data_IF_749032993952
#
_entry.id   IF_749032993952
#
_cell.length_a   1.000
_cell.length_b   1.000
_cell.length_c   1.000
_cell.angle_alpha   90.00
_cell.angle_beta   90.00
_cell.angle_gamma   90.00
#
_symmetry.space_group_name_H-M   'P 1'
#
loop_
_entity.id
_entity.type
_entity.pdbx_description
1 polymer ?
#
# COMPACT_ATOMS: atom_id res chain seq x y z
N UNK A 1 45.35 -2.22 -19.03
CA UNK A 1 43.91 -1.52 -18.90
C UNK A 1 43.41 -1.80 -20.36
N UNK A 2 41.90 -2.43 -19.93
CA UNK A 2 40.62 -2.44 -20.86
C UNK A 2 39.71 -1.38 -20.81
N UNK A 3 40.08 -0.10 -21.59
CA UNK A 3 39.05 0.76 -22.15
C UNK A 3 37.31 0.48 -21.75
N UNK A 4 37.26 0.86 -20.62
CA UNK A 4 35.40 0.21 -20.20
C UNK A 4 34.66 1.00 -21.65
N UNK A 5 33.80 1.14 -22.19
CA UNK A 5 33.39 1.62 -23.09
C UNK A 5 32.43 2.55 -23.01
N UNK A 6 32.95 3.68 -22.71
CA UNK A 6 31.69 5.07 -22.19
C UNK A 6 30.33 5.06 -22.65
N UNK A 7 29.60 4.80 -22.28
CA UNK A 7 28.44 4.86 -22.39
C UNK A 7 27.72 6.45 -23.18
N UNK A 8 27.46 6.39 -24.36
CA UNK A 8 27.19 7.23 -24.86
C UNK A 8 25.40 7.64 -24.45
N UNK A 9 25.92 9.25 -24.01
CA UNK A 9 24.49 9.36 -23.10
C UNK A 9 23.96 10.40 -24.43
N UNK A 10 22.67 9.59 -24.60
CA UNK A 10 21.83 10.00 -25.54
C UNK A 10 20.14 10.02 -25.34
N UNK A 11 19.46 10.81 -26.02
CA UNK A 11 18.24 10.43 -26.19
C UNK A 11 17.50 8.79 -25.70
N UNK A 12 17.95 7.88 -25.99
CA UNK A 12 18.17 6.10 -25.75
C UNK A 12 18.29 6.06 -24.72
N UNK A 13 18.65 6.96 -23.80
CA UNK A 13 19.43 6.49 -22.25
C UNK A 13 18.32 7.47 -20.99
N UNK A 14 17.21 8.54 -22.11
CA UNK A 14 16.37 8.48 -21.10
C UNK A 14 14.46 7.90 -20.89
N UNK A 15 14.66 7.41 -19.60
CA UNK A 15 13.59 6.12 -19.31
C UNK A 15 12.76 7.51 -18.71
N UNK A 16 10.93 7.37 -19.47
CA UNK A 16 9.85 7.83 -18.31
C UNK A 16 9.90 6.70 -17.56
N UNK A 17 9.53 6.73 -16.37
CA UNK A 17 8.58 5.49 -15.42
C UNK A 17 7.06 5.65 -14.52
N UNK A 18 6.61 4.48 -14.90
CA UNK A 18 5.27 4.90 -14.11
C UNK A 18 5.73 4.95 -12.48
N UNK A 19 4.67 5.42 -12.10
CA UNK A 19 4.74 5.98 -9.86
C UNK A 19 5.09 4.37 -9.98
N UNK A 20 5.21 3.51 -9.69
CA UNK A 20 4.92 2.19 -9.31
C UNK A 20 6.57 1.47 -9.51
N UNK A 21 7.07 1.79 -10.86
CA UNK A 21 8.66 1.53 -11.64
C UNK A 21 9.00 2.54 -10.48
N UNK A 22 9.37 4.15 -10.37
CA UNK A 22 9.75 4.74 -9.38
C UNK A 22 9.95 4.17 -7.91
N UNK A 23 8.72 3.98 -7.67
CA UNK A 23 8.70 3.54 -6.04
C UNK A 23 9.71 2.55 -6.08
N UNK A 24 9.81 1.34 -6.95
CA UNK A 24 10.46 0.39 -6.95
C UNK A 24 12.68 0.70 -7.15
N UNK A 25 12.22 1.44 -7.97
CA UNK A 25 13.75 1.87 -7.78
C UNK A 25 14.46 3.30 -7.14
N UNK A 26 13.32 3.50 -6.09
CA UNK A 26 13.96 4.04 -5.06
C UNK A 26 13.09 3.98 -3.82
N UNK A 27 13.45 2.80 -3.58
CA UNK A 27 12.77 2.20 -2.39
C UNK A 27 12.83 2.97 -1.23
N UNK A 28 14.12 3.30 -0.83
CA UNK A 28 14.39 3.63 0.05
C UNK A 28 14.16 5.01 0.67
N UNK A 29 13.28 6.24 -0.58
CA UNK A 29 12.96 7.18 -0.49
C UNK A 29 11.48 7.26 0.08
N UNK A 30 10.55 6.34 0.21
CA UNK A 30 9.46 5.83 0.11
C UNK A 30 9.18 4.89 1.79
N UNK A 31 10.30 4.44 2.15
CA UNK A 31 9.71 3.76 3.46
C UNK A 31 11.04 3.47 4.20
N UNK A 32 12.16 3.90 4.03
CA UNK A 32 13.55 4.67 4.62
C UNK A 32 14.28 3.18 4.59
N UNK A 33 14.51 2.90 5.76
CA UNK A 33 15.27 1.70 5.88
C UNK A 33 14.52 0.04 5.19
N UNK A 34 15.39 -0.32 4.49
CA UNK A 34 14.00 -2.03 3.55
C UNK A 34 14.48 -2.97 4.80
N UNK A 35 15.89 -3.40 5.33
CA UNK A 35 15.92 -4.62 6.57
C UNK A 35 14.79 -5.61 6.38
N UNK A 36 15.01 -6.66 7.33
CA UNK A 36 14.63 -8.27 7.41
C UNK A 36 13.51 -8.18 8.36
N UNK A 37 12.84 -7.18 8.61
CA UNK A 37 12.15 -7.28 9.58
C UNK A 37 12.60 -7.74 11.16
N UNK A 38 13.86 -7.33 11.33
CA UNK A 38 14.68 -7.31 12.86
C UNK A 38 14.32 -6.24 13.49
N UNK A 39 14.00 -5.45 13.34
CA UNK A 39 13.77 -3.87 13.87
C UNK A 39 12.96 -3.43 13.58
N UNK A 40 11.92 -2.86 14.02
CA UNK A 40 10.69 -2.13 14.53
C UNK A 40 10.61 -1.03 13.37
N UNK A 41 11.64 -0.47 12.65
CA UNK A 41 11.43 0.32 11.51
C UNK A 41 12.05 0.11 10.47
N UNK A 42 12.30 -1.36 10.18
CA UNK A 42 12.44 -1.94 9.01
C UNK A 42 10.84 -1.62 7.96
N UNK A 43 11.91 -1.69 6.77
CA UNK A 43 10.37 -1.16 5.70
C UNK A 43 9.10 -1.94 5.39
N UNK A 44 9.13 -3.39 6.01
CA UNK A 44 8.20 -3.92 5.80
C UNK A 44 7.21 -3.64 6.82
N UNK A 45 7.29 -2.86 8.13
CA UNK A 45 6.52 -2.46 9.32
C UNK A 45 5.95 -1.54 8.46
N UNK A 46 6.65 -0.37 8.01
CA UNK A 46 6.15 0.94 7.16
C UNK A 46 5.11 0.61 5.93
N UNK A 47 5.44 -0.38 5.21
CA UNK A 47 4.06 -1.07 4.25
C UNK A 47 3.21 -1.43 5.18
N UNK A 48 2.82 -1.64 6.35
CA UNK A 48 2.29 -2.57 7.42
C UNK A 48 1.66 -1.36 7.94
N UNK A 49 2.12 0.08 8.35
CA UNK A 49 1.65 1.14 8.80
C UNK A 49 0.94 1.68 7.97
N UNK A 50 1.48 2.19 6.95
CA UNK A 50 0.65 2.62 6.08
C UNK A 50 -0.66 1.97 5.31
N UNK A 51 -1.24 0.33 5.19
CA UNK A 51 -2.37 -0.32 5.40
C UNK A 51 -3.29 0.64 6.56
N UNK A 52 -2.85 0.65 7.73
CA UNK A 52 -3.75 0.66 8.89
C UNK A 52 -3.92 1.40 9.30
N UNK A 53 -3.22 3.01 8.73
CA UNK A 53 -3.17 4.45 8.70
C UNK A 53 -4.39 5.08 8.32
N UNK A 54 -4.71 3.85 6.87
CA UNK A 54 -5.55 4.75 6.05
C UNK A 54 -6.85 3.94 6.70
N UNK A 55 -7.10 2.58 7.15
CA UNK A 55 -8.02 2.21 7.89
C UNK A 55 -8.70 3.52 9.30
N UNK A 56 -7.79 3.58 10.09
CA UNK A 56 -7.77 4.14 10.91
C UNK A 56 -8.18 5.60 10.52
N UNK A 57 -7.85 6.46 9.37
CA UNK A 57 -8.19 7.16 8.56
C UNK A 57 -9.80 7.39 9.02
N UNK A 58 -10.13 6.48 8.28
CA UNK A 58 -11.69 6.15 8.35
C UNK A 58 -12.35 5.89 9.88
N UNK A 59 -11.96 5.36 10.83
CA UNK A 59 -12.20 5.09 12.09
C UNK A 59 -12.61 6.95 12.78
N UNK A 60 -11.33 7.87 12.17
CA UNK A 60 -11.03 9.35 12.82
C UNK A 60 -12.25 10.35 12.10
N UNK A 61 -12.85 9.81 10.99
CA UNK A 61 -14.03 10.23 10.30
C UNK A 61 -15.03 10.17 10.56
N UNK A 62 -15.02 9.18 11.80
CA UNK A 62 -16.67 8.77 12.08
C UNK A 62 -17.37 7.34 11.27
N UNK A 63 -16.12 6.91 10.29
CA UNK A 63 -16.76 5.70 9.45
C UNK A 63 -15.92 4.42 10.01
N UNK A 64 -16.70 3.16 10.27
CA UNK A 64 -16.27 2.01 10.71
C UNK A 64 -15.94 2.08 12.27
N UNK A 65 -15.80 1.10 13.35
CA UNK A 65 -15.59 0.51 14.26
C UNK A 65 -14.61 -0.35 14.31
N UNK A 66 -13.84 -1.40 13.54
CA UNK A 66 -13.23 -1.90 13.66
C UNK A 66 -12.14 -2.38 12.34
N UNK A 67 -10.74 -2.54 12.93
CA UNK A 67 -9.77 -3.09 11.94
C UNK A 67 -9.65 -4.19 12.12
N UNK A 68 -9.42 -5.41 10.68
CA UNK A 68 -9.19 -6.88 11.30
C UNK A 68 -7.54 -6.80 10.46
N UNK A 69 -6.69 -7.12 11.44
CA UNK A 69 -5.40 -7.27 10.55
C UNK A 69 -5.19 -8.81 10.80
N UNK A 70 -5.22 -9.78 9.83
CA UNK A 70 -4.35 -11.08 9.88
C UNK A 70 -2.77 -11.22 9.20
N UNK A 71 -2.19 -12.16 9.70
CA UNK A 71 -1.03 -12.60 9.62
C UNK A 71 -0.82 -14.10 8.84
N UNK A 72 -0.30 -14.39 7.77
CA UNK A 72 -0.29 -15.78 7.36
C UNK A 72 1.27 -15.70 6.90
N UNK A 73 2.08 -16.12 7.39
CA UNK A 73 3.70 -15.99 7.09
C UNK A 73 4.13 -14.40 6.68
N UNK A 74 4.45 -14.22 5.94
CA UNK A 74 5.12 -12.58 4.79
C UNK A 74 3.70 -12.01 4.06
N UNK A 75 2.55 -13.11 4.55
CA UNK A 75 0.88 -12.12 4.03
C UNK A 75 0.10 -11.80 4.87
N UNK A 76 0.11 -10.27 4.45
CA UNK A 76 -0.68 -9.11 5.75
C UNK A 76 -2.14 -9.07 5.01
N UNK A 77 -3.09 -8.88 5.86
CA UNK A 77 -4.44 -8.66 5.24
C UNK A 77 -5.01 -7.57 6.22
N UNK A 78 -5.34 -6.73 6.02
CA UNK A 78 -5.71 -5.61 6.60
C UNK A 78 -7.64 -5.33 6.02
N UNK A 79 -8.49 -5.61 6.83
CA UNK A 79 -10.13 -5.70 6.23
C UNK A 79 -10.22 -4.03 7.41
N UNK A 80 -11.03 -2.88 6.77
CA UNK A 80 -11.70 -1.58 7.78
C UNK A 80 -12.73 -2.04 7.30
N UNK A 81 -13.83 -1.66 8.18
CA UNK A 81 -15.64 -0.89 8.15
C UNK A 81 -16.18 0.32 7.94
N UNK A 82 -15.20 1.02 6.93
CA UNK A 82 -15.28 2.45 7.02
C UNK A 82 -15.94 2.35 5.66
N UNK A 83 -16.05 3.32 4.66
CA UNK A 83 -16.95 4.03 3.66
C UNK A 83 -16.47 3.37 3.01
N UNK A 84 -15.63 2.51 2.54
CA UNK A 84 -14.66 1.68 1.44
C UNK A 84 -13.96 2.90 0.23
N UNK A 85 -12.88 2.16 -0.81
CA UNK A 85 -12.24 3.04 -1.67
C UNK A 85 -13.90 3.57 -2.86
N UNK A 86 -14.64 4.82 -3.45
CA UNK A 86 -14.93 4.78 -4.45
C UNK A 86 -14.81 3.73 -5.73
N UNK A 87 -15.74 2.47 -5.95
CA UNK A 87 -15.63 2.07 -6.53
C UNK A 87 -14.25 1.75 -7.97
N UNK A 88 -15.16 2.80 -8.74
CA UNK A 88 -14.83 3.01 -9.83
C UNK A 88 -12.95 3.85 -10.08
N UNK A 89 -12.59 3.87 -8.73
CA UNK A 89 -11.66 4.86 -8.43
C UNK A 89 -10.23 3.59 -7.86
N UNK A 90 -10.63 2.39 -7.20
CA UNK A 90 -9.87 1.57 -6.91
C UNK A 90 -8.25 1.13 -7.30
N UNK A 91 -8.29 1.34 -8.42
CA UNK A 91 -7.15 0.91 -9.43
C UNK A 91 -6.30 1.97 -9.44
N UNK A 92 -7.17 3.43 -9.31
CA UNK A 92 -6.48 4.38 -9.31
C UNK A 92 -5.57 5.13 -8.15
N UNK A 93 -6.50 4.49 -6.97
CA UNK A 93 -6.18 4.68 -5.84
C UNK A 93 -5.00 3.77 -5.07
N UNK A 94 -4.56 3.22 -6.17
CA UNK A 94 -3.37 2.53 -5.08
C UNK A 94 -2.14 2.11 -6.42
N UNK A 95 -2.11 2.53 -7.72
CA UNK A 95 -1.69 2.69 -8.37
C UNK A 95 -0.78 3.99 -8.84
N UNK A 96 -1.98 5.34 -8.78
CA UNK A 96 -1.29 6.65 -9.09
C UNK A 96 -0.93 7.40 -8.11
N UNK A 97 0.33 7.97 -8.22
CA UNK A 97 0.70 9.19 -7.33
C UNK A 97 -0.18 10.10 -7.29
N UNK A 98 -0.22 11.08 -6.36
CA UNK A 98 -1.32 12.11 -6.46
C UNK A 98 -2.30 11.48 -6.43
N UNK A 99 -3.41 10.67 -6.67
CA UNK A 99 -4.54 10.46 -6.25
C UNK A 99 -5.13 9.72 -4.59
N UNK A 100 -6.37 10.40 -4.50
CA UNK A 100 -6.75 9.91 -2.89
C UNK A 100 -7.96 11.09 -2.83
N UNK A 101 -8.63 10.76 -1.75
CA UNK A 101 -9.55 11.38 -1.48
C UNK A 101 -8.67 12.77 -0.26
N UNK A 102 -7.67 12.40 0.26
CA UNK A 102 -7.29 13.12 1.09
C UNK A 102 -6.47 14.77 1.16
N UNK A 103 -6.70 14.66 -0.64
CA UNK A 103 -6.57 16.31 -1.17
C UNK A 103 -7.78 17.07 -1.23
N UNK A 104 -8.72 16.64 -0.63
CA UNK A 104 -10.10 17.01 -0.29
C UNK A 104 -10.14 17.76 1.06
N UNK A 105 -10.01 18.86 1.92
CA UNK A 105 -10.19 19.08 2.80
C UNK A 105 -11.77 18.82 3.11
N UNK A 106 -12.82 19.10 2.73
CA UNK A 106 -14.45 18.33 2.86
C UNK A 106 -14.42 17.01 2.60
N UNK A 107 -13.73 16.17 2.29
CA UNK A 107 -13.87 14.99 2.82
C UNK A 107 -13.06 14.55 3.58
N UNK A 108 -11.58 14.71 4.10
CA UNK A 108 -10.75 14.36 4.97
C UNK A 108 -10.44 15.65 5.44
N UNK A 109 -11.00 15.90 7.10
CA UNK A 109 -10.58 17.54 7.51
C UNK A 109 -9.40 16.85 8.38
N UNK A 110 -9.24 15.34 8.90
CA UNK A 110 -8.15 15.32 9.74
C UNK A 110 -7.78 13.44 9.14
N UNK A 111 -5.89 13.38 9.01
CA UNK A 111 -5.63 12.08 8.12
C UNK A 111 -4.37 12.27 8.79
N UNK A 112 -3.41 11.11 8.89
CA UNK A 112 -2.44 10.24 9.62
C UNK A 112 -1.62 10.11 8.26
N UNK A 113 -2.69 9.91 7.40
CA UNK A 113 -1.53 9.68 5.79
C UNK A 113 -1.57 10.92 4.87
N UNK A 114 -0.61 11.73 5.06
CA UNK A 114 -0.39 12.98 4.48
C UNK A 114 -0.07 12.97 3.01
N UNK A 115 0.25 11.81 2.04
CA UNK A 115 1.65 12.36 1.32
C UNK A 115 0.92 11.46 0.11
N UNK A 116 -0.54 10.65 0.27
CA UNK A 116 -1.21 10.23 -0.81
C UNK A 116 -0.45 8.97 -1.76
N UNK A 117 1.05 8.33 -1.17
CA UNK A 117 2.00 7.20 -1.55
C UNK A 117 1.75 6.14 -1.48
N UNK A 118 1.29 6.30 0.12
CA UNK A 118 1.74 4.95 1.11
C UNK A 118 0.96 3.46 0.26
N UNK A 119 -0.33 3.82 0.03
CA UNK A 119 -0.91 2.36 -0.45
C UNK A 119 -0.31 1.64 -1.93
N UNK A 120 0.09 2.99 -2.68
CA UNK A 120 1.01 2.82 -3.54
C UNK A 120 2.27 1.84 -3.82
N UNK A 121 2.93 2.73 -2.47
CA UNK A 121 4.28 1.83 -2.43
C UNK A 121 4.33 0.65 -1.60
N UNK A 122 3.13 0.13 -0.79
CA UNK A 122 2.67 -1.10 -0.87
C UNK A 122 2.45 -1.81 -1.86
N UNK A 123 1.66 -1.82 -2.84
CA UNK A 123 1.36 -2.29 -4.10
C UNK A 123 2.82 -2.38 -4.83
N UNK A 124 3.31 -0.98 -5.25
CA UNK A 124 4.83 -1.49 -5.61
C UNK A 124 6.05 -2.12 -5.93
N UNK A 125 6.24 -2.30 -3.74
CA UNK A 125 6.98 -3.25 -2.93
C UNK A 125 6.64 -4.62 -2.79
N UNK A 126 5.14 -4.63 -3.03
CA UNK A 126 4.82 -6.68 -2.56
C UNK A 126 5.32 -7.05 -4.16
N UNK A 127 5.56 -8.72 -4.05
CA UNK A 127 5.32 -9.57 -4.72
C UNK A 127 3.93 -9.74 -5.14
N UNK A 128 2.98 -9.76 -4.44
CA UNK A 128 1.33 -10.02 -4.23
C UNK A 128 0.76 -9.23 -3.59
N UNK A 129 -0.03 -7.92 -4.79
CA UNK A 129 -1.04 -7.07 -3.97
C UNK A 129 -2.48 -7.23 -4.11
N UNK A 130 -3.43 -7.37 -3.99
CA UNK A 130 -5.19 -7.48 -3.62
C UNK A 130 -5.83 -6.12 -2.66
N UNK A 131 -6.48 -5.39 -3.56
CA UNK A 131 -7.41 -4.57 -3.15
C UNK A 131 -8.85 -5.10 -3.31
N UNK A 132 -9.96 -4.94 -2.41
CA UNK A 132 -11.44 -4.94 -2.61
C UNK A 132 -12.03 -3.95 -2.11
N UNK A 133 -12.79 -3.01 -2.18
CA UNK A 133 -13.40 -2.02 -2.02
C UNK A 133 -15.32 -2.48 -1.93
N UNK A 134 -15.75 -2.63 -0.66
CA UNK A 134 -17.55 -2.90 -0.70
C UNK A 134 -17.96 -1.30 -0.26
N UNK A 135 -18.74 -1.20 -1.37
CA UNK A 135 -19.94 0.16 -1.30
C UNK A 135 -21.39 -0.19 -1.68
N UNK A 136 -22.12 -0.07 -0.61
CA UNK A 136 -23.22 -0.06 -1.19
C UNK A 136 -24.08 -1.33 -1.70
N UNK A 137 -23.60 -2.38 -1.06
CA UNK A 137 -23.99 -3.54 -1.81
C UNK A 137 -23.13 -4.45 -3.49
N UNK A 138 -22.42 -3.62 -3.54
CA UNK A 138 -21.46 -3.45 -4.76
C UNK A 138 -19.57 -3.64 -4.30
N UNK A 139 -19.25 -4.49 -5.24
CA UNK A 139 -17.35 -4.26 -5.01
C UNK A 139 -16.82 -4.00 -6.04
N UNK A 140 -15.41 -3.56 -6.03
CA UNK A 140 -14.66 -3.34 -7.30
C UNK A 140 -13.69 -3.90 -6.54
N UNK A 141 -12.87 -4.99 -7.29
CA UNK A 141 -11.33 -5.09 -6.71
C UNK A 141 -10.33 -5.27 -7.96
N UNK A 142 -9.02 -5.53 -7.46
CA UNK A 142 -8.02 -5.40 -8.39
C UNK A 142 -6.60 -6.58 -7.83
N UNK A 143 -6.45 -6.96 -8.71
CA UNK A 143 -5.02 -7.66 -8.58
C UNK A 143 -3.40 -7.27 -8.80
N UNK A 144 -2.57 -7.27 -8.85
CA UNK A 144 -1.11 -6.98 -9.31
C UNK A 144 -0.14 -8.07 -8.44
N UNK A 145 0.88 -8.06 -9.38
CA UNK A 145 1.66 -8.54 -9.35
C UNK A 145 3.15 -7.67 -9.41
N UNK A 146 4.03 -7.54 -8.31
CA UNK A 146 5.07 -6.25 -8.89
C UNK A 146 5.01 -5.24 -8.94
N UNK A 147 3.55 -4.44 -8.41
CA UNK A 147 3.03 -3.31 -9.10
C UNK A 147 2.37 -3.49 -10.17
N UNK A 148 2.43 -4.31 -11.01
CA UNK A 148 1.45 -4.85 -12.17
C UNK A 148 0.24 -4.71 -12.23
N UNK A 149 -0.80 -4.24 -13.10
CA UNK A 149 -1.95 -4.82 -12.81
C UNK A 149 -2.43 -6.22 -13.52
N UNK A 150 -3.06 -7.45 -12.70
CA UNK A 150 -2.95 -8.70 -13.44
C UNK A 150 -4.42 -9.01 -13.42
N UNK A 151 -5.19 -8.70 -12.70
CA UNK A 151 -7.03 -8.48 -13.11
C UNK A 151 -8.09 -7.58 -12.25
N UNK A 152 -9.02 -7.23 -12.64
CA UNK A 152 -9.79 -5.94 -12.22
C UNK A 152 -11.38 -6.94 -12.05
N UNK A 153 -12.35 -6.67 -11.18
CA UNK A 153 -13.28 -7.41 -11.57
C UNK A 153 -14.01 -6.54 -10.19
N UNK A 154 -15.79 -6.84 -10.47
CA UNK A 154 -16.62 -5.73 -10.05
C UNK A 154 -17.53 -6.44 -10.14
N UNK A 155 -18.89 -6.42 -8.97
CA UNK A 155 -20.01 -7.27 -8.81
C UNK A 155 -20.95 -6.73 -7.23
N UNK A 156 -21.73 -7.29 -7.33
CA UNK A 156 -23.22 -7.25 -6.02
C UNK A 156 -22.29 -8.65 -4.97
N UNK A 157 -22.12 -7.71 -3.20
CA UNK A 157 -22.47 -8.42 -2.71
C UNK A 157 -22.93 -7.83 -1.16
N UNK A 158 -23.03 -8.98 -0.53
CA UNK A 158 -23.59 -8.66 0.89
C UNK A 158 -22.89 -8.36 2.35
N UNK A 159 -21.43 -8.27 1.23
CA UNK A 159 -20.22 -7.62 2.92
C UNK A 159 -20.81 -6.20 3.09
N UNK A 160 -20.32 -5.90 4.29
CA UNK A 160 -20.85 -4.44 4.82
C UNK A 160 -19.35 -3.51 4.12
N UNK A 161 -19.72 -2.39 3.82
CA UNK A 161 -18.69 -1.40 3.46
C UNK A 161 -17.44 -1.52 4.25
N UNK A 162 -16.67 -0.91 3.50
CA UNK A 162 -15.17 -0.73 3.57
C UNK A 162 -14.12 -1.46 2.59
N UNK A 163 -13.06 -1.51 3.16
CA UNK A 163 -11.51 -1.86 2.41
C UNK A 163 -11.16 -2.68 2.67
N UNK A 164 -10.45 -4.10 1.72
CA UNK A 164 -9.85 -4.76 2.25
C UNK A 164 -8.19 -4.98 1.51
N UNK A 165 -7.62 -4.98 1.92
CA UNK A 165 -6.16 -4.75 1.68
C UNK A 165 -5.44 -6.22 1.72
N UNK A 166 -4.41 -6.84 0.59
CA UNK A 166 -3.88 -7.94 1.22
C UNK A 166 -2.80 -7.76 0.62
N UNK A 167 -1.63 -8.21 1.25
CA UNK A 167 -0.34 -7.92 0.34
C UNK A 167 0.89 -9.05 1.02
N UNK A 168 1.70 -9.01 0.03
CA UNK A 168 3.26 -10.00 0.51
C UNK A 168 3.94 -9.20 -0.24
N UNK A 169 5.14 -8.81 1.11
CA UNK A 169 5.96 -7.91 0.61
C UNK A 169 7.01 -8.91 -0.48
N UNK A 170 7.68 -7.67 -1.39
CA UNK A 170 8.75 -8.69 -2.31
C UNK A 170 9.76 -9.00 -1.71
N UNK A 171 10.08 -10.63 -1.45
CA UNK A 171 11.52 -11.30 -1.36
C UNK A 171 12.82 -10.62 -1.95
N UNK A 172 12.44 -10.33 -3.18
CA UNK A 172 13.76 -9.60 -3.86
C UNK A 172 14.34 -8.19 -3.05
N UNK A 173 13.35 -7.29 -2.74
CA UNK A 173 13.62 -6.00 -1.84
C UNK A 173 13.52 -6.87 -0.51
N UNK A 174 12.96 -6.78 0.45
CA UNK A 174 12.85 -7.52 1.46
C UNK A 174 13.26 -9.00 1.90
N UNK A 175 14.67 -9.36 1.70
CA UNK A 175 15.81 -10.54 2.03
C UNK A 175 14.81 -11.09 3.38
N UNK A 176 14.85 -12.42 3.10
CA UNK A 176 14.09 -13.29 4.92
C UNK A 176 13.88 -12.64 5.55
N UNK A 177 12.42 -11.32 5.49
CA UNK A 177 12.09 -10.62 6.24
C UNK A 177 10.59 -11.83 7.01
N UNK A 178 10.33 -11.51 7.99
CA UNK A 178 9.90 -11.96 9.27
C UNK A 178 9.00 -10.65 9.51
N UNK A 179 7.73 -10.78 10.10
CA UNK A 179 7.10 -9.91 10.88
C UNK A 179 7.42 -10.70 12.28
N UNK A 180 7.44 -9.60 12.96
CA UNK A 180 7.42 -9.74 14.81
C UNK A 180 6.47 -9.50 15.50
N UNK A 181 5.16 -9.84 15.83
CA UNK A 181 4.09 -9.82 16.56
C UNK A 181 4.42 -8.11 17.56
N UNK A 182 5.36 -8.79 18.29
CA UNK A 182 5.60 -7.30 19.50
C UNK A 182 5.83 -6.12 18.36
N UNK A 183 6.76 -6.34 17.44
CA UNK A 183 6.73 -4.77 16.30
C UNK A 183 5.28 -4.27 15.85
N UNK A 184 4.38 -5.12 15.37
CA UNK A 184 3.39 -4.98 14.67
C UNK A 184 2.37 -3.81 15.26
N UNK A 185 2.33 -4.84 16.96
CA UNK A 185 1.57 -4.46 17.91
C UNK A 185 1.75 -2.45 18.81
N UNK A 186 3.20 -2.76 18.14
CA UNK A 186 3.87 -1.19 18.81
C UNK A 186 3.80 -0.45 17.92
N UNK A 187 3.55 -0.59 16.42
CA UNK A 187 2.92 0.25 15.12
C UNK A 187 1.54 0.52 15.11
N UNK A 188 0.20 -0.29 15.73
CA UNK A 188 -0.93 -0.24 16.01
C UNK A 188 -0.91 0.47 17.08
N UNK A 189 -0.50 0.15 18.40
CA UNK A 189 -0.41 1.33 19.71
C UNK A 189 0.33 2.67 19.33
N UNK A 190 0.88 3.14 18.52
CA UNK A 190 1.20 4.20 18.20
C UNK A 190 0.73 5.43 17.09
N UNK A 191 -0.51 4.08 16.47
CA UNK A 191 -1.30 4.95 15.94
C UNK A 191 -2.98 5.32 16.88
N UNK A 192 -3.25 4.73 17.77
CA UNK A 192 -3.69 5.32 19.04
C UNK A 192 -4.16 6.06 20.10
N UNK A 193 -2.67 7.26 19.98
CA UNK A 193 -1.83 8.01 20.89
C UNK A 193 -2.70 9.13 20.67
#
# INVERSE_FOLDING_TARGET
MADKPTAIYDESKIKTLSSLEHIRLRTGMYIGRIGSGAHPDDGCYVLLKEVVDNAIDEYIMGHGKEVAITLDGNKVSVRDYGRGIPLGKVVDCVSKINTGAKYNDEVFQFSVGLNGVGTKAVNALSKNFFVRSHREGEFAEASFKIGKLKKEDTGKTKEPNGTLIEFEPDEEIFKNSEYKLEFIERQIGRAHV
#
